data_IF_020405718155
#
_entry.id   IF_020405718155
#
_cell.length_a   1.000
_cell.length_b   1.000
_cell.length_c   1.000
_cell.angle_alpha   90.00
_cell.angle_beta   90.00
_cell.angle_gamma   90.00
#
_symmetry.space_group_name_H-M   'P 1'
#
loop_
_entity.id
_entity.type
_entity.pdbx_description
1 polymer ?
#
# COMPACT_ATOMS: atom_id res chain seq x y z
N UNK A 1 -1.59 3.52 -19.36
CA UNK A 1 -1.53 2.70 -18.44
C UNK A 1 -0.20 3.47 -18.17
N UNK A 2 -0.15 4.22 -16.72
CA UNK A 2 1.10 4.65 -16.25
C UNK A 2 2.77 4.27 -16.44
N UNK A 3 3.63 4.45 -16.83
CA UNK A 3 4.92 3.81 -16.66
C UNK A 3 5.74 3.98 -15.55
N UNK A 4 5.10 2.97 -15.23
CA UNK A 4 6.42 3.02 -13.38
C UNK A 4 8.05 3.32 -13.43
N UNK A 5 8.65 3.40 -14.87
CA UNK A 5 9.77 3.30 -14.67
C UNK A 5 10.10 4.50 -15.26
N UNK A 6 9.45 5.64 -15.05
CA UNK A 6 9.60 6.89 -15.04
C UNK A 6 10.05 7.86 -13.58
N UNK A 7 9.75 6.94 -12.42
CA UNK A 7 9.98 7.35 -11.15
C UNK A 7 10.93 6.44 -10.65
N UNK A 8 11.77 7.75 -9.02
CA UNK A 8 12.52 7.46 -8.74
C UNK A 8 12.83 6.22 -7.54
N UNK A 9 11.48 6.43 -7.27
CA UNK A 9 10.45 5.52 -6.35
C UNK A 9 9.48 5.25 -6.49
N UNK A 10 8.75 4.03 -6.04
CA UNK A 10 7.67 3.95 -5.76
C UNK A 10 7.21 3.83 -4.22
N UNK A 11 5.96 4.15 -3.36
CA UNK A 11 5.52 4.10 -2.44
C UNK A 11 4.20 3.52 -2.14
N UNK A 12 4.06 2.16 -2.02
CA UNK A 12 2.90 1.74 -2.37
C UNK A 12 2.22 1.21 -0.58
N UNK A 13 0.72 1.35 -0.48
CA UNK A 13 0.02 1.20 0.41
C UNK A 13 -0.25 -0.47 0.34
N UNK A 14 -0.65 -1.34 1.29
CA UNK A 14 -1.01 -2.95 1.18
C UNK A 14 -2.58 -3.20 1.16
N UNK A 15 -3.08 -2.31 2.35
CA UNK A 15 -4.24 -2.94 2.17
C UNK A 15 -5.39 -1.94 1.25
N UNK A 16 -6.60 -2.72 0.99
CA UNK A 16 -7.36 -1.89 -0.03
C UNK A 16 -6.10 -1.23 -1.21
N UNK A 17 -5.39 -1.87 -1.28
CA UNK A 17 -4.38 -0.83 -2.52
C UNK A 17 -3.76 -2.14 -3.11
N UNK A 18 -3.00 -2.99 -2.74
CA UNK A 18 -2.51 -4.17 -3.41
C UNK A 18 -3.42 -5.10 -3.34
N UNK A 19 -3.64 -5.62 -1.69
CA UNK A 19 -4.51 -6.41 -1.33
C UNK A 19 -5.89 -6.35 -1.14
N UNK A 20 -7.20 -6.80 -1.12
CA UNK A 20 -8.48 -6.62 -1.04
C UNK A 20 -8.70 -7.89 -0.01
N UNK A 21 -9.12 -7.32 1.35
CA UNK A 21 -9.23 -8.73 2.40
C UNK A 21 -10.75 -8.71 2.58
N UNK A 22 -11.14 -9.33 2.74
CA UNK A 22 -12.80 -10.13 3.22
C UNK A 22 -13.47 -8.70 4.45
N UNK A 23 -11.80 -8.47 5.59
CA UNK A 23 -12.18 -7.97 6.77
C UNK A 23 -11.47 -6.32 6.31
N UNK A 24 -11.00 -5.63 5.48
CA UNK A 24 -11.36 -4.73 5.20
C UNK A 24 -12.64 -4.13 5.30
N UNK A 25 -13.22 -4.96 4.37
CA UNK A 25 -14.54 -4.29 3.79
C UNK A 25 -15.48 -4.16 5.46
N UNK A 26 -15.27 -5.10 5.90
CA UNK A 26 -15.95 -5.03 7.69
C UNK A 26 -15.61 -4.42 8.64
N UNK A 27 -14.19 -4.65 8.53
CA UNK A 27 -13.52 -3.25 9.33
C UNK A 27 -13.88 -1.69 9.50
N UNK A 28 -13.32 -1.75 7.67
CA UNK A 28 -14.04 -0.28 7.57
C UNK A 28 -15.63 0.23 8.00
N UNK A 29 -16.89 -0.60 7.93
CA UNK A 29 -17.67 -0.53 8.98
C UNK A 29 -17.84 -0.84 10.30
N UNK A 30 -16.93 -1.28 11.12
CA UNK A 30 -16.72 -1.82 12.13
C UNK A 30 -15.69 -0.57 13.16
N UNK A 31 -15.23 -0.27 12.62
CA UNK A 31 -13.61 1.03 13.31
C UNK A 31 -14.81 2.02 14.12
N UNK A 32 -16.10 2.19 13.31
CA UNK A 32 -16.83 2.70 14.52
C UNK A 32 -17.68 2.26 15.69
N UNK A 33 -17.04 0.64 16.00
CA UNK A 33 -17.72 -0.23 16.88
C UNK A 33 -16.36 -0.68 17.89
N UNK A 34 -15.58 -0.84 16.98
CA UNK A 34 -14.23 -1.36 17.85
C UNK A 34 -12.70 -0.68 17.54
N UNK A 35 -12.77 -0.19 19.03
CA UNK A 35 -11.59 1.10 18.97
C UNK A 35 -10.65 0.09 19.55
N UNK A 36 -10.13 -1.07 19.12
CA UNK A 36 -8.96 -2.04 19.91
C UNK A 36 -7.68 -2.47 18.63
N UNK A 37 -6.75 -1.65 18.58
CA UNK A 37 -5.59 -1.92 17.57
C UNK A 37 -5.52 -3.57 17.74
N UNK A 38 -5.67 -3.69 18.44
CA UNK A 38 -4.93 -5.15 18.88
C UNK A 38 -6.28 -6.28 18.27
N UNK A 39 -7.27 -6.13 17.85
CA UNK A 39 -8.31 -6.81 17.40
C UNK A 39 -8.07 -6.91 16.01
N UNK A 40 -7.58 -5.70 15.32
CA UNK A 40 -7.48 -5.74 14.06
C UNK A 40 -6.25 -5.97 13.68
N UNK A 41 -5.13 -6.18 14.09
CA UNK A 41 -3.63 -6.89 14.04
C UNK A 41 -4.33 -8.06 13.87
N UNK A 42 -5.11 -8.93 15.59
CA UNK A 42 -5.41 -9.96 15.17
C UNK A 42 -6.25 -10.79 13.84
N UNK A 43 -7.34 -9.90 13.37
CA UNK A 43 -8.23 -10.21 12.01
C UNK A 43 -6.73 -9.80 11.04
N UNK A 44 -6.26 -9.01 10.62
CA UNK A 44 -5.26 -9.23 9.71
C UNK A 44 -4.76 -10.42 9.39
N UNK A 45 -4.04 -10.70 10.23
CA UNK A 45 -3.04 -11.68 11.01
C UNK A 45 -4.04 -13.18 10.27
N UNK A 46 -5.30 -12.94 11.08
CA UNK A 46 -6.09 -14.16 10.54
C UNK A 46 -6.56 -14.48 8.75
N UNK A 47 -6.78 -13.28 8.31
CA UNK A 47 -6.86 -13.00 7.15
C UNK A 47 -5.78 -13.70 6.23
N UNK A 48 -4.36 -13.29 6.62
CA UNK A 48 -3.27 -13.50 5.72
C UNK A 48 -3.16 -14.84 6.17
N UNK A 49 -3.07 -16.06 7.16
CA UNK A 49 -3.24 -17.23 7.60
C UNK A 49 -4.26 -17.48 6.51
N UNK A 50 -5.67 -17.10 6.36
CA UNK A 50 -6.59 -18.14 5.73
C UNK A 50 -6.37 -17.68 3.85
N UNK A 51 -5.47 -16.70 3.93
CA UNK A 51 -5.50 -16.48 2.68
C UNK A 51 -6.93 -15.54 1.58
N UNK A 52 -7.78 -14.98 3.10
CA UNK A 52 -8.95 -14.40 2.90
C UNK A 52 -8.94 -13.65 1.64
N UNK A 53 -7.72 -12.87 0.98
CA UNK A 53 -7.98 -11.55 0.19
C UNK A 53 -7.60 -11.88 -0.82
N UNK A 54 -8.23 -10.76 -2.06
CA UNK A 54 -8.02 -10.54 -3.78
C UNK A 54 -6.50 -10.03 -3.41
N UNK A 55 -6.15 -9.98 -4.89
CA UNK A 55 -4.57 -8.98 -5.19
C UNK A 55 -5.19 -8.05 -6.20
N UNK A 56 -4.57 -7.00 -6.47
CA UNK A 56 -4.90 -5.90 -7.51
C UNK A 56 -4.10 -6.69 -8.51
N UNK A 57 -4.55 -7.53 -9.65
CA UNK A 57 -4.14 -8.03 -10.56
C UNK A 57 -3.13 -7.20 -11.31
N UNK A 58 -3.68 -6.38 -11.80
CA UNK A 58 -3.41 -5.18 -12.70
C UNK A 58 -2.18 -4.48 -11.91
N UNK A 59 -2.25 -4.08 -10.62
CA UNK A 59 -1.76 -2.93 -9.90
C UNK A 59 0.04 -4.27 -9.88
N UNK A 60 -0.25 -5.49 -9.54
CA UNK A 60 0.97 -6.71 -9.32
C UNK A 60 1.15 -6.38 -10.59
N UNK A 61 1.09 -7.08 -11.86
CA UNK A 61 1.87 -6.32 -12.69
C UNK A 61 2.42 -5.87 -13.12
N UNK A 62 1.69 -4.59 -12.84
CA UNK A 62 2.60 -3.25 -12.67
C UNK A 62 4.25 -3.18 -12.14
N UNK A 63 3.51 -3.56 -11.10
CA UNK A 63 4.72 -3.50 -9.90
C UNK A 63 5.70 -4.74 -10.74
N UNK A 64 5.57 -5.72 -10.90
CA UNK A 64 6.06 -6.82 -11.30
C UNK A 64 7.48 -7.00 -12.46
N UNK A 65 6.11 -6.05 -13.35
CA UNK A 65 7.33 -5.53 -14.82
C UNK A 65 7.83 -3.68 -14.47
N UNK A 66 7.85 -3.46 -13.59
CA UNK A 66 8.82 -1.95 -13.54
C UNK A 66 10.09 -2.46 -12.61
N UNK A 67 11.05 -1.56 -12.79
CA UNK A 67 12.61 -1.37 -12.43
C UNK A 67 12.40 -0.91 -11.19
N UNK A 68 11.52 -0.10 -11.29
CA UNK A 68 11.80 1.43 -10.08
C UNK A 68 11.93 0.88 -8.74
N UNK A 69 12.51 1.12 -7.88
CA UNK A 69 12.57 0.88 -6.74
C UNK A 69 11.34 0.91 -6.19
N UNK A 70 10.78 -0.11 -4.76
CA UNK A 70 9.59 -0.06 -4.27
C UNK A 70 9.81 -0.28 -2.84
N UNK A 71 9.16 0.67 -2.66
CA UNK A 71 8.66 0.61 -0.84
C UNK A 71 7.49 0.40 -0.53
N UNK A 72 6.65 -0.73 0.39
CA UNK A 72 5.27 -1.07 0.47
C UNK A 72 5.46 -0.37 2.19
N UNK A 73 4.40 0.58 2.00
CA UNK A 73 4.40 1.63 3.38
C UNK A 73 3.08 1.09 4.08
N UNK A 74 2.86 0.58 4.83
CA UNK A 74 1.52 0.42 5.77
C UNK A 74 1.50 0.43 7.26
N UNK A 75 0.29 0.77 7.76
CA UNK A 75 -0.17 0.99 8.99
C UNK A 75 0.13 -0.14 10.21
N UNK A 76 0.12 -1.60 9.75
CA UNK A 76 0.15 -2.73 10.07
C UNK A 76 1.11 -2.85 11.19
N UNK A 77 1.01 -3.69 11.68
CA UNK A 77 2.49 -3.70 12.84
C UNK A 77 3.37 -4.38 11.92
N UNK A 78 4.81 -4.36 12.14
CA UNK A 78 5.68 -5.11 11.68
C UNK A 78 5.82 -6.76 11.95
N UNK A 79 5.44 -7.57 10.67
CA UNK A 79 5.24 -8.62 10.93
C UNK A 79 5.78 -9.82 9.49
N UNK A 80 6.43 -10.71 10.37
CA UNK A 80 7.05 -11.60 9.20
C UNK A 80 6.04 -12.32 8.43
N UNK A 81 4.04 -12.16 8.58
CA UNK A 81 3.40 -12.44 7.83
C UNK A 81 3.29 -12.17 6.56
N UNK A 82 3.66 -10.33 6.84
CA UNK A 82 2.74 -9.69 5.80
C UNK A 82 4.34 -9.32 4.90
N UNK A 83 5.21 -9.56 5.13
CA UNK A 83 6.34 -10.04 4.47
C UNK A 83 6.52 -10.95 3.45
N UNK A 84 5.95 -11.91 3.87
CA UNK A 84 5.55 -13.60 3.61
C UNK A 84 4.74 -13.38 2.12
N UNK A 85 3.32 -12.63 2.46
CA UNK A 85 2.47 -12.61 1.90
C UNK A 85 2.85 -11.92 0.27
N UNK A 86 3.64 -10.49 0.55
CA UNK A 86 4.63 -9.64 -0.53
C UNK A 86 5.12 -10.67 -1.27
N UNK A 87 6.16 -11.34 -0.60
CA UNK A 87 7.22 -12.44 -1.62
C UNK A 87 5.86 -13.19 -2.23
N UNK A 88 5.03 -14.04 -1.81
CA UNK A 88 3.96 -14.96 -2.42
C UNK A 88 3.58 -14.41 -3.49
N UNK A 89 3.22 -12.88 -3.78
CA UNK A 89 2.31 -12.12 -4.66
C UNK A 89 3.28 -11.76 -5.48
N UNK A 90 4.40 -11.27 -5.26
CA UNK A 90 5.31 -10.47 -6.43
C UNK A 90 6.09 -11.75 -6.94
N UNK A 91 6.76 -11.66 -8.06
CA UNK A 91 7.99 -12.11 -8.69
C UNK A 91 8.81 -12.20 -7.83
N UNK A 92 9.59 -13.66 -8.08
CA UNK A 92 11.23 -13.48 -6.97
C UNK A 92 11.41 -12.66 -7.22
N UNK A 93 12.39 -12.26 -8.30
CA UNK A 93 13.37 -11.20 -8.70
C UNK A 93 12.78 -9.97 -8.16
N UNK A 94 11.38 -9.59 -7.98
CA UNK A 94 11.48 -8.31 -7.67
C UNK A 94 11.82 -8.29 -6.53
N UNK A 95 12.89 -7.12 -5.79
CA UNK A 95 13.09 -6.83 -4.48
C UNK A 95 12.09 -5.58 -4.27
N UNK A 96 11.80 -5.47 -2.87
CA UNK A 96 11.24 -4.65 -2.16
C UNK A 96 11.81 -4.27 -0.98
N UNK A 97 11.34 -3.11 0.01
CA UNK A 97 11.21 -2.59 0.78
C UNK A 97 10.01 -2.70 1.80
N UNK A 98 9.85 -3.43 2.76
CA UNK A 98 8.85 -2.84 4.04
C UNK A 98 9.21 -2.31 5.05
N UNK A 99 8.17 -1.08 5.13
CA UNK A 99 8.03 -0.12 6.06
C UNK A 99 6.57 -0.36 6.62
N UNK A 100 6.72 -0.91 7.99
CA UNK A 100 5.37 -1.09 8.66
C UNK A 100 5.10 -0.14 9.85
N UNK A 101 4.56 0.85 10.01
CA UNK A 101 4.64 2.19 10.98
C UNK A 101 3.80 1.40 12.17
N UNK A 102 3.38 0.88 11.90
CA UNK A 102 2.42 0.22 13.78
C UNK A 102 1.68 1.10 13.95
N UNK A 103 0.95 2.02 13.59
CA UNK A 103 0.56 3.49 13.86
C UNK A 103 -1.15 3.48 13.33
N UNK A 104 -2.12 4.02 13.71
CA UNK A 104 -3.24 4.36 13.43
C UNK A 104 -3.23 5.90 12.82
N UNK A 105 -2.13 6.37 12.92
CA UNK A 105 -1.86 7.99 12.19
C UNK A 105 -1.23 7.69 11.04
N UNK A 106 -1.55 6.85 10.01
CA UNK A 106 -0.86 6.98 8.65
C UNK A 106 -1.36 7.99 7.83
N UNK A 107 -2.43 8.40 8.18
CA UNK A 107 -2.46 10.23 7.84
C UNK A 107 -1.64 11.42 7.40
N UNK A 108 -0.96 10.98 8.63
CA UNK A 108 0.52 12.00 9.22
C UNK A 108 1.50 11.31 8.72
N UNK A 109 1.72 10.07 9.31
CA UNK A 109 3.04 9.71 8.82
C UNK A 109 3.32 9.07 7.42
N UNK A 110 2.39 8.24 6.69
CA UNK A 110 2.80 8.22 5.52
C UNK A 110 3.02 9.52 4.45
N UNK A 111 2.84 10.95 4.47
CA UNK A 111 2.98 11.79 4.06
C UNK A 111 4.51 12.16 4.19
N UNK A 112 4.16 12.42 5.60
CA UNK A 112 5.86 12.51 5.97
C UNK A 112 6.96 11.82 5.84
N UNK A 113 6.75 10.36 5.62
CA UNK A 113 7.91 9.24 5.17
C UNK A 113 7.70 9.71 3.75
N UNK A 114 6.98 10.13 3.01
CA UNK A 114 7.31 10.40 1.29
C UNK A 114 8.06 11.75 1.10
N UNK A 115 7.83 12.86 2.02
CA UNK A 115 8.38 14.01 2.11
C UNK A 115 10.03 13.37 2.49
N UNK A 116 10.12 12.80 3.50
CA UNK A 116 11.90 12.59 3.77
C UNK A 116 12.61 12.01 2.58
N UNK A 117 11.45 10.94 1.64
CA UNK A 117 12.31 10.34 0.68
C UNK A 117 12.70 11.85 -0.58
N UNK A 118 12.12 12.62 -0.76
CA UNK A 118 12.09 13.54 -2.05
C UNK A 118 13.59 13.85 -1.92
N UNK A 119 14.22 14.60 -1.13
CA UNK A 119 15.95 14.64 -0.78
C UNK A 119 16.62 13.92 -2.06
N UNK A 120 16.50 12.50 -1.84
CA UNK A 120 17.15 11.43 -2.45
C UNK A 120 16.50 11.12 -4.07
N UNK A 121 15.22 11.00 -3.88
CA UNK A 121 14.16 10.77 -4.92
C UNK A 121 12.79 11.57 -5.45
N UNK A 122 13.74 12.49 -6.27
CA UNK A 122 12.89 13.64 -6.68
C UNK A 122 11.08 13.30 -7.37
N UNK A 123 11.79 12.50 -8.14
CA UNK A 123 10.03 11.57 -8.82
C UNK A 123 9.69 10.49 -8.02
N UNK A 124 8.61 10.66 -6.68
CA UNK A 124 8.22 9.51 -6.34
C UNK A 124 6.10 9.33 -6.64
N UNK A 125 6.05 8.19 -6.68
CA UNK A 125 4.44 8.00 -7.19
C UNK A 125 4.45 7.36 -6.05
N UNK A 126 3.33 7.90 -5.03
CA UNK A 126 2.60 7.16 -3.84
C UNK A 126 1.37 6.86 -4.78
N UNK A 127 0.92 5.47 -4.11
CA UNK A 127 -0.27 4.48 -4.52
C UNK A 127 -0.48 4.26 -3.01
N UNK A 128 -1.77 4.42 -3.37
CA UNK A 128 -3.06 4.63 -2.05
C UNK A 128 -4.28 5.20 -2.07
N UNK A 129 -5.15 3.66 -1.23
CA UNK A 129 -6.39 3.86 -1.35
C UNK A 129 -7.09 5.35 -0.97
N UNK A 130 -6.46 5.85 0.21
CA UNK A 130 -6.83 7.15 0.99
C UNK A 130 -6.89 7.81 0.16
N UNK A 131 -7.66 9.15 0.07
CA UNK A 131 -8.12 10.14 -0.40
C UNK A 131 -7.13 10.97 0.08
N UNK A 132 -7.36 10.83 1.52
CA UNK A 132 -6.78 11.67 2.59
C UNK A 132 -5.51 12.42 2.65
N UNK A 133 -5.00 10.63 2.64
CA UNK A 133 -2.92 10.77 2.17
C UNK A 133 -2.75 11.15 1.06
N UNK A 134 -3.66 10.90 0.00
CA UNK A 134 -3.41 11.21 -1.33
C UNK A 134 -3.06 12.81 -1.29
N UNK A 135 -4.33 13.14 -0.74
CA UNK A 135 -4.46 14.69 -1.36
C UNK A 135 -3.41 14.96 -0.32
N UNK A 136 -2.93 14.74 0.67
CA UNK A 136 -1.54 15.64 2.07
C UNK A 136 -0.71 15.54 0.74
N UNK A 137 -0.35 13.69 0.12
CA UNK A 137 0.94 13.98 -0.45
C UNK A 137 1.04 14.35 -1.81
N UNK A 138 -0.51 14.76 -2.24
CA UNK A 138 0.07 15.62 -3.76
C UNK A 138 0.18 16.78 -3.42
N UNK A 139 -0.12 17.98 -2.24
CA UNK A 139 0.41 19.11 -2.18
C UNK A 139 2.44 19.13 -2.08
N UNK A 140 2.87 18.16 -1.51
CA UNK A 140 4.12 17.72 -1.14
C UNK A 140 5.12 18.01 -3.11
N UNK A 141 4.10 18.19 -4.07
CA UNK A 141 4.34 17.75 -5.50
C UNK A 141 4.91 16.48 -5.92
N UNK A 142 4.16 15.35 -5.39
CA UNK A 142 4.19 14.54 -5.63
C UNK A 142 3.44 13.73 -6.36
N UNK A 143 3.69 12.92 -7.09
CA UNK A 143 2.89 11.89 -8.39
C UNK A 143 1.93 11.33 -7.40
N UNK A 144 0.52 10.83 -7.32
CA UNK A 144 -0.27 9.50 -6.80
C UNK A 144 -1.34 9.56 -7.73
N UNK A 145 -1.44 7.95 -7.66
CA UNK A 145 -2.20 6.87 -7.93
C UNK A 145 -3.38 6.07 -7.11
N UNK A 146 -4.96 6.62 -7.09
CA UNK A 146 -5.63 5.34 -6.73
C UNK A 146 -5.84 4.08 -7.52
N UNK A 147 -5.59 3.23 -6.31
CA UNK A 147 -5.44 2.14 -7.17
C UNK A 147 -6.86 1.30 -7.58
N UNK A 148 -7.86 2.16 -7.01
CA UNK A 148 -9.18 1.58 -7.17
C UNK A 148 -9.73 1.98 -9.01
N UNK A 149 -8.89 2.83 -9.09
CA UNK A 149 -9.09 2.91 -10.65
C UNK A 149 -8.67 1.85 -12.18
N UNK A 150 -7.62 1.28 -11.25
CA UNK A 150 -7.01 0.42 -11.82
C UNK A 150 -8.07 -0.97 -12.01
N UNK A 151 -9.20 -1.26 -10.73
CA UNK A 151 -10.34 -2.11 -11.19
C UNK A 151 -11.31 -1.61 -11.59
N UNK A 152 -11.83 -0.61 -12.32
CA UNK A 152 -13.19 -0.20 -12.75
C UNK A 152 -12.68 -0.23 -14.21
N UNK A 153 -11.25 -0.64 -14.64
CA UNK A 153 -10.74 -0.54 -16.07
C UNK A 153 -10.48 0.50 -17.11
N UNK A 154 -10.19 1.72 -15.85
CA UNK A 154 -10.07 2.91 -16.50
C UNK A 154 -8.34 3.08 -17.10
N UNK A 155 -8.24 3.24 -17.80
CA UNK A 155 -6.88 3.58 -18.72
C UNK A 155 -6.11 4.68 -17.86
N UNK A 156 -5.22 4.51 -16.96
CA UNK A 156 -3.95 5.31 -16.01
C UNK A 156 -2.88 5.64 -16.75
#
# INVERSE_FOLDING_TARGET
MRNLNLYDLIVCDIDDTLIYGFWTDLMSYSWNMFHSPRLSSVLMALQDWFNLYRVNEKLRYMINNSKTPIVFLTVRAESKHTFNILNKILAPERGFELMALGTDYGFIEKPEFVWQQLSDNPDILLIDDSDCIRANTEDLGVDVLDPRLLLEGFEV
#
